data_IF_011019490412
#
_entry.id   IF_011019490412
#
_cell.length_a   1.000
_cell.length_b   1.000
_cell.length_c   1.000
_cell.angle_alpha   90.00
_cell.angle_beta   90.00
_cell.angle_gamma   90.00
#
_symmetry.space_group_name_H-M   'P 1'
#
loop_
_entity.id
_entity.type
_entity.pdbx_description
1 polymer ?
#
# COMPACT_ATOMS: atom_id res chain seq x y z
N UNK A 1 16.63 -2.15 -14.99
CA UNK A 1 16.58 -1.12 -14.23
C UNK A 1 14.98 -0.22 -14.34
N UNK A 2 14.69 -0.16 -15.52
CA UNK A 2 13.65 0.88 -15.44
C UNK A 2 12.20 0.10 -15.24
N UNK A 3 11.88 -0.81 -15.11
CA UNK A 3 10.94 -1.80 -14.46
C UNK A 3 10.80 -2.23 -12.85
N UNK A 4 12.29 -2.10 -12.57
CA UNK A 4 12.29 -2.23 -11.01
C UNK A 4 12.06 -0.68 -10.13
N UNK A 5 12.24 0.50 -10.81
CA UNK A 5 12.06 1.92 -10.33
C UNK A 5 10.69 2.28 -10.48
N UNK A 6 10.12 1.56 -11.69
CA UNK A 6 9.07 1.87 -11.71
C UNK A 6 7.85 1.63 -10.73
N UNK A 7 8.19 -0.30 -10.32
CA UNK A 7 7.92 -0.91 -9.37
C UNK A 7 8.13 -0.49 -7.84
N UNK A 8 9.25 -0.20 -7.75
CA UNK A 8 9.29 0.96 -6.64
C UNK A 8 8.88 1.91 -6.48
N UNK A 9 8.35 3.24 -7.47
CA UNK A 9 7.89 4.05 -7.42
C UNK A 9 6.31 3.60 -6.92
N UNK A 10 5.79 3.20 -7.71
CA UNK A 10 4.48 2.34 -7.53
C UNK A 10 4.25 1.89 -5.81
N UNK A 11 5.21 1.05 -5.15
CA UNK A 11 5.02 0.65 -4.42
C UNK A 11 4.92 1.72 -3.18
N UNK A 12 5.95 2.63 -3.21
CA UNK A 12 6.18 3.84 -2.59
C UNK A 12 5.10 5.07 -2.38
N UNK A 13 4.54 5.12 -3.20
CA UNK A 13 2.84 5.77 -3.48
C UNK A 13 1.99 4.73 -2.17
N UNK A 14 1.98 3.60 -2.68
CA UNK A 14 0.96 2.25 -1.92
C UNK A 14 1.15 2.24 -0.58
N UNK A 15 2.58 2.98 -0.26
CA UNK A 15 2.87 2.59 1.61
C UNK A 15 2.66 3.86 1.98
N UNK A 16 2.21 4.89 1.13
CA UNK A 16 2.23 6.54 1.77
C UNK A 16 0.71 6.52 1.86
N UNK A 17 0.09 5.60 0.74
CA UNK A 17 -1.49 6.29 1.11
C UNK A 17 -1.90 5.16 1.91
N UNK A 18 -1.38 4.04 2.13
CA UNK A 18 -1.47 3.29 3.49
C UNK A 18 -1.58 3.24 4.76
N UNK A 19 -0.77 4.41 4.81
CA UNK A 19 -0.51 4.73 6.31
C UNK A 19 -1.10 5.91 6.71
N UNK A 20 -1.31 6.87 5.19
CA UNK A 20 -2.51 8.21 5.50
C UNK A 20 -3.73 7.16 5.65
N UNK A 21 -4.18 6.67 5.33
CA UNK A 21 -5.57 5.96 5.26
C UNK A 21 -5.75 5.40 6.22
N UNK A 22 -4.92 4.50 6.94
CA UNK A 22 -4.67 4.14 8.43
C UNK A 22 -4.39 4.95 9.45
N UNK A 23 -4.06 6.19 9.13
CA UNK A 23 -4.09 7.73 10.25
C UNK A 23 -5.91 8.24 10.50
N UNK A 24 -5.79 7.98 9.44
CA UNK A 24 -7.83 8.05 9.18
C UNK A 24 -8.72 7.62 9.62
N UNK A 25 -8.58 6.11 9.48
CA UNK A 25 -9.20 5.17 10.59
C UNK A 25 -8.87 5.11 11.46
N UNK A 26 -7.97 5.72 12.29
CA UNK A 26 -7.66 6.03 13.65
C UNK A 26 -7.90 6.99 13.86
N UNK A 27 -8.06 8.13 13.24
CA UNK A 27 -9.08 9.02 13.61
C UNK A 27 -10.42 8.80 13.78
N UNK A 28 -11.10 7.97 12.93
CA UNK A 28 -12.90 8.20 12.72
C UNK A 28 -13.01 6.86 14.04
N UNK A 29 -12.00 6.21 14.55
CA UNK A 29 -12.40 5.26 15.17
C UNK A 29 -12.45 6.16 16.35
N UNK A 30 -11.14 6.79 17.20
CA UNK A 30 -11.38 7.75 18.23
C UNK A 30 -12.64 8.63 18.39
N UNK A 31 -12.60 9.20 16.92
CA UNK A 31 -14.11 9.90 17.26
C UNK A 31 -15.16 9.62 17.36
N UNK A 32 -15.49 8.17 17.23
CA UNK A 32 -16.56 7.29 17.56
C UNK A 32 -16.32 7.11 19.27
N UNK A 33 -15.21 6.69 19.67
CA UNK A 33 -15.02 6.35 20.52
C UNK A 33 -15.44 7.44 21.68
N UNK A 34 -15.52 8.51 21.24
CA UNK A 34 -15.53 10.43 21.97
C UNK A 34 -17.09 10.40 21.62
N UNK A 35 -17.92 9.63 21.11
CA UNK A 35 -19.35 9.96 20.93
C UNK A 35 -19.71 10.94 19.88
N UNK A 36 -18.62 11.49 19.41
CA UNK A 36 -18.54 12.55 18.12
C UNK A 36 -19.07 12.34 16.29
N UNK A 37 -18.17 11.17 16.90
CA UNK A 37 -18.43 10.40 14.80
C UNK A 37 -19.01 9.90 14.97
N UNK A 38 -19.80 10.10 12.99
CA UNK A 38 -20.48 9.45 13.01
C UNK A 38 -20.48 7.59 12.50
N UNK A 39 -21.38 7.04 12.71
CA UNK A 39 -21.11 5.52 12.32
C UNK A 39 -20.86 5.50 10.57
N UNK A 40 -20.88 6.30 9.86
CA UNK A 40 -21.03 6.57 8.45
C UNK A 40 -19.41 6.19 7.97
N UNK A 41 -18.91 7.46 8.66
CA UNK A 41 -17.52 7.79 8.33
C UNK A 41 -16.55 6.73 8.86
N UNK A 42 -16.83 6.27 9.96
CA UNK A 42 -15.99 4.88 10.25
C UNK A 42 -16.14 3.84 9.34
N UNK A 43 -17.53 3.32 8.93
CA UNK A 43 -17.30 2.14 8.32
C UNK A 43 -16.68 3.04 6.91
N UNK A 44 -16.95 3.91 6.34
CA UNK A 44 -16.66 4.07 4.94
C UNK A 44 -14.99 4.46 5.01
N UNK A 45 -14.81 4.75 6.07
CA UNK A 45 -13.27 4.63 6.44
C UNK A 45 -12.25 3.35 6.44
N UNK A 46 -13.31 2.60 7.16
CA UNK A 46 -12.68 1.13 7.36
C UNK A 46 -12.34 0.72 5.78
N UNK A 47 -13.67 0.44 4.97
CA UNK A 47 -13.72 0.14 3.89
C UNK A 47 -11.96 0.36 2.93
N UNK A 48 -12.25 2.09 2.82
CA UNK A 48 -11.25 2.74 1.46
C UNK A 48 -9.80 1.92 2.71
N UNK A 49 -9.72 1.66 3.77
CA UNK A 49 -8.43 1.36 4.23
C UNK A 49 -8.16 -0.31 3.64
N UNK A 50 -9.34 -0.97 3.67
CA UNK A 50 -9.08 -2.44 3.12
C UNK A 50 -8.64 -2.71 2.05
N UNK A 51 -9.26 -1.67 0.58
CA UNK A 51 -9.12 -1.59 -0.36
C UNK A 51 -7.56 -1.12 -0.70
N UNK A 52 -6.74 0.15 -0.21
CA UNK A 52 -5.82 0.63 0.49
C UNK A 52 -4.77 -0.47 0.57
N UNK A 53 -5.34 -1.29 1.52
CA UNK A 53 -4.64 -2.63 2.16
C UNK A 53 -4.40 -3.90 1.00
N UNK A 54 -5.31 -4.33 0.00
CA UNK A 54 -5.21 -4.79 -0.68
C UNK A 54 -3.87 -4.41 -1.80
N UNK A 55 -4.44 -3.42 -2.33
CA UNK A 55 -3.76 -2.62 -3.37
C UNK A 55 -2.12 -2.45 -2.92
N UNK A 56 -1.81 -1.91 -1.15
CA UNK A 56 -0.63 -1.90 -0.93
C UNK A 56 0.53 -3.43 -1.07
N UNK A 57 -0.58 -4.56 -0.81
CA UNK A 57 0.21 -6.05 -0.79
C UNK A 57 0.40 -6.01 -2.65
N UNK A 58 -0.55 -5.74 -3.41
CA UNK A 58 -0.55 -6.24 -4.46
C UNK A 58 0.98 -5.84 -5.08
N UNK A 59 0.86 -4.26 -5.03
CA UNK A 59 2.33 -3.39 -5.09
C UNK A 59 3.87 -3.78 -4.43
N UNK A 60 3.85 -4.70 -3.28
CA UNK A 60 4.51 -5.49 -2.22
C UNK A 60 4.95 -6.36 -3.32
N UNK A 61 4.15 -7.42 -3.99
CA UNK A 61 4.47 -8.64 -4.81
C UNK A 61 4.78 -7.83 -6.02
N UNK A 62 4.53 -6.94 -7.02
CA UNK A 62 4.54 -6.93 -7.83
C UNK A 62 6.23 -5.86 -8.09
N UNK A 63 6.65 -5.54 -6.91
CA UNK A 63 8.56 -5.28 -6.63
C UNK A 63 8.83 -6.15 -6.32
N UNK A 64 8.86 -7.00 -5.55
CA UNK A 64 9.02 -8.35 -5.04
C UNK A 64 9.68 -8.62 -6.31
N UNK A 65 8.73 -9.25 -7.10
CA UNK A 65 8.55 -10.03 -8.62
C UNK A 65 9.47 -9.40 -9.51
N UNK A 66 9.29 -8.50 -9.78
CA UNK A 66 10.71 -7.11 -10.62
C UNK A 66 11.94 -6.93 -9.92
N UNK A 67 12.02 -7.27 -8.89
CA UNK A 67 13.66 -7.41 -8.50
C UNK A 67 13.89 -8.52 -8.83
N UNK A 68 13.11 -9.66 -8.53
CA UNK A 68 13.87 -11.15 -8.63
C UNK A 68 13.51 -11.54 -9.94
N UNK A 69 12.94 -10.76 -11.08
CA UNK A 69 12.94 -11.05 -12.56
C UNK A 69 14.44 -10.46 -12.89
N UNK A 70 14.97 -9.08 -12.16
CA UNK A 70 16.14 -8.50 -12.95
C UNK A 70 17.55 -9.11 -12.45
N UNK A 71 17.44 -9.80 -11.12
CA UNK A 71 18.81 -10.68 -10.59
C UNK A 71 18.95 -11.73 -11.70
N UNK A 72 17.68 -12.63 -12.06
CA UNK A 72 17.43 -13.36 -12.91
C UNK A 72 18.17 -13.17 -14.20
N UNK A 73 18.14 -12.35 -14.96
CA UNK A 73 18.14 -11.59 -16.10
C UNK A 73 20.13 -11.00 -16.11
N UNK A 74 20.20 -10.66 -14.58
CA UNK A 74 21.79 -9.95 -14.77
C UNK A 74 22.35 -11.41 -14.66
N UNK A 75 22.28 -12.48 -13.40
CA UNK A 75 23.06 -13.77 -13.54
C UNK A 75 22.71 -14.27 -14.86
N UNK A 76 22.21 -14.27 -15.37
CA UNK A 76 21.76 -15.35 -16.64
C UNK A 76 23.29 -14.46 -17.80
N UNK A 77 23.20 -13.13 -17.52
CA UNK A 77 24.12 -12.42 -19.21
C UNK A 77 25.99 -12.47 -18.65
N UNK A 78 25.68 -12.84 -17.18
CA UNK A 78 27.29 -13.14 -16.78
C UNK A 78 27.28 -14.44 -16.81
N UNK A 79 27.00 -15.05 -17.36
CA UNK A 79 27.83 -16.79 -18.14
C UNK A 79 27.37 -16.50 -19.89
#
# INVERSE_FOLDING_TARGET
>A
MVRVNQARSAFDLARKNRRMTRALLVTEVANYDFGIGDEKDLFETLIIYTRVLVGFYDALYNFNESVAKFEREVFSTNR
#
